data_IF_499023554844
#
_entry.id   IF_499023554844
#
_cell.length_a   1.000
_cell.length_b   1.000
_cell.length_c   1.000
_cell.angle_alpha   90.00
_cell.angle_beta   90.00
_cell.angle_gamma   90.00
#
_symmetry.space_group_name_H-M   'P 1'
#
loop_
_entity.id
_entity.type
_entity.pdbx_description
1 polymer ?
#
# COMPACT_ATOMS: atom_id res chain seq x y z
N UNK A 1 29.83 1.05 -3.09
CA UNK A 1 29.63 2.64 -3.90
C UNK A 1 28.07 2.40 -3.84
N UNK A 2 27.67 1.41 -4.40
CA UNK A 2 26.02 1.00 -4.24
C UNK A 2 25.21 1.16 -3.10
N UNK A 3 25.23 -0.14 -2.00
CA UNK A 3 24.94 0.11 -1.03
C UNK A 3 24.60 1.76 -0.05
N UNK A 4 25.57 1.99 -0.28
CA UNK A 4 25.99 3.47 0.71
C UNK A 4 24.82 4.83 0.02
N UNK A 5 25.12 4.72 -1.46
CA UNK A 5 24.41 5.50 -1.92
C UNK A 5 22.49 5.31 -2.11
N UNK A 6 22.58 3.81 -1.87
CA UNK A 6 20.65 3.13 -1.60
C UNK A 6 20.68 3.81 -0.05
N UNK A 7 21.45 3.60 0.91
CA UNK A 7 21.36 4.37 2.09
C UNK A 7 21.07 5.47 2.17
N UNK A 8 21.66 6.93 2.11
CA UNK A 8 21.55 8.16 0.94
C UNK A 8 20.68 8.39 0.60
N UNK A 9 20.13 7.76 -0.23
CA UNK A 9 18.55 7.97 -0.67
C UNK A 9 17.41 7.85 -0.04
N UNK A 10 17.31 6.65 0.53
CA UNK A 10 16.46 6.60 1.57
C UNK A 10 16.42 7.28 2.57
N UNK A 11 17.42 7.45 3.21
CA UNK A 11 17.46 8.61 4.04
C UNK A 11 17.23 10.25 3.77
N UNK A 12 17.72 10.13 3.09
CA UNK A 12 17.31 11.94 2.53
C UNK A 12 15.79 11.84 2.02
N UNK A 13 15.34 10.83 1.56
CA UNK A 13 13.77 10.30 1.53
C UNK A 13 13.23 10.30 2.47
N UNK A 14 13.47 10.30 3.53
CA UNK A 14 12.81 10.01 4.74
C UNK A 14 12.75 11.59 5.36
N UNK A 15 13.45 12.52 5.42
CA UNK A 15 13.69 13.45 5.59
C UNK A 15 13.53 14.56 4.93
N UNK A 16 13.03 14.21 3.72
CA UNK A 16 12.09 14.76 2.96
C UNK A 16 10.34 15.09 3.40
N UNK A 17 10.06 13.98 4.06
CA UNK A 17 8.77 13.70 4.78
C UNK A 17 8.73 14.66 5.45
N UNK A 18 9.50 14.75 6.56
CA UNK A 18 9.47 15.96 7.77
C UNK A 18 10.57 15.77 8.70
N UNK A 19 10.74 16.30 9.95
CA UNK A 19 11.57 17.01 10.40
C UNK A 19 11.93 15.11 11.87
N UNK A 20 10.82 14.50 12.16
CA UNK A 20 11.09 13.60 13.41
C UNK A 20 12.52 12.46 12.64
N UNK A 21 12.65 12.26 13.56
CA UNK A 21 12.79 10.76 13.66
C UNK A 21 12.56 9.70 13.26
N UNK A 22 11.52 9.77 13.31
CA UNK A 22 10.56 9.03 12.67
C UNK A 22 10.96 8.30 11.46
N UNK A 23 10.90 9.63 10.35
CA UNK A 23 10.83 9.70 9.27
C UNK A 23 12.33 8.94 8.54
N UNK A 24 13.61 9.50 9.62
CA UNK A 24 14.53 9.06 9.30
C UNK A 24 14.61 7.21 9.68
N UNK A 25 14.26 6.89 10.43
CA UNK A 25 13.98 5.26 10.84
C UNK A 25 13.07 4.90 9.19
N UNK A 26 12.56 5.35 8.97
CA UNK A 26 11.55 4.30 7.91
C UNK A 26 12.21 4.73 7.36
N UNK A 27 13.26 5.19 6.62
CA UNK A 27 13.70 6.07 5.37
C UNK A 27 15.05 4.67 5.53
N UNK A 28 15.84 4.22 7.09
CA UNK A 28 16.78 3.25 7.31
C UNK A 28 16.41 1.76 7.27
N UNK A 29 14.84 1.61 7.10
CA UNK A 29 14.21 0.54 6.97
C UNK A 29 14.02 0.11 6.01
N UNK A 30 13.49 0.99 4.94
CA UNK A 30 13.45 0.51 3.47
C UNK A 30 14.76 0.34 2.67
N UNK A 31 15.55 1.30 3.34
CA UNK A 31 17.19 0.92 2.82
C UNK A 31 17.42 -0.71 3.35
N UNK A 32 17.39 -0.79 4.52
CA UNK A 32 18.13 -2.43 4.95
C UNK A 32 16.68 -3.56 4.10
N UNK A 33 15.71 -3.33 4.07
CA UNK A 33 14.62 -4.41 3.33
C UNK A 33 15.27 -4.07 1.77
N UNK A 34 15.49 -3.59 1.48
CA UNK A 34 16.41 -3.29 -0.30
C UNK A 34 17.73 -4.27 -0.44
N UNK A 35 18.44 -4.21 0.82
CA UNK A 35 19.91 -4.23 1.19
C UNK A 35 20.21 -6.00 0.61
N UNK A 36 19.06 -6.83 0.44
CA UNK A 36 19.14 -8.78 0.52
C UNK A 36 19.22 -8.68 -1.28
N UNK A 37 18.43 -7.90 -1.52
CA UNK A 37 18.31 -7.53 -3.29
C UNK A 37 19.92 -7.30 -4.12
N UNK A 38 19.86 -6.31 -3.61
CA UNK A 38 21.14 -5.63 -4.17
C UNK A 38 22.66 -6.23 -3.78
N UNK A 39 22.89 -6.89 -2.51
CA UNK A 39 23.69 -7.67 -2.14
C UNK A 39 23.77 -9.01 -3.10
N UNK A 40 22.60 -10.14 -3.08
CA UNK A 40 22.15 -10.87 -4.34
C UNK A 40 22.29 -10.35 -5.78
N UNK A 41 22.38 -9.25 -6.03
CA UNK A 41 22.58 -8.82 -7.33
C UNK A 41 21.24 -9.43 -8.24
N UNK A 42 19.85 -9.07 -7.50
CA UNK A 42 18.65 -9.68 -8.11
C UNK A 42 17.42 -9.18 -8.05
N UNK A 43 18.04 -7.54 -8.47
CA UNK A 43 17.14 -6.29 -8.70
C UNK A 43 16.61 -6.52 -9.91
N UNK A 44 16.64 -7.23 -10.90
CA UNK A 44 16.01 -7.21 -11.96
C UNK A 44 15.73 -9.00 -12.41
N UNK A 45 15.12 -9.39 -11.12
CA UNK A 45 15.10 -11.09 -10.88
C UNK A 45 13.91 -11.33 -11.53
N UNK A 46 13.12 -10.15 -10.58
CA UNK A 46 11.71 -10.30 -10.59
C UNK A 46 10.74 -9.06 -11.35
N UNK A 47 11.26 -9.01 -12.74
CA UNK A 47 10.20 -7.93 -13.59
C UNK A 47 9.02 -8.33 -14.20
N UNK A 48 8.38 -9.95 -14.16
CA UNK A 48 7.31 -10.11 -14.78
C UNK A 48 6.03 -10.22 -13.82
N UNK A 49 5.25 -9.81 -13.99
CA UNK A 49 3.78 -9.77 -13.14
C UNK A 49 3.81 -10.95 -12.61
N UNK A 50 2.99 -11.19 -11.50
CA UNK A 50 2.78 -11.87 -10.11
C UNK A 50 1.91 -12.75 -10.90
N UNK A 51 1.98 -14.17 -10.62
CA UNK A 51 0.57 -15.59 -11.19
C UNK A 51 0.80 -14.97 -12.59
N UNK A 52 1.56 -14.45 -13.76
CA UNK A 52 1.42 -14.34 -14.90
C UNK A 52 0.92 -15.74 -15.42
N UNK A 53 -0.26 -15.58 -16.27
CA UNK A 53 -1.47 -16.60 -17.29
C UNK A 53 -2.25 -17.00 -16.34
N UNK A 54 -2.00 -17.05 -14.99
CA UNK A 54 -3.11 -17.74 -13.79
C UNK A 54 -3.97 -17.35 -13.09
N UNK A 55 -4.58 -17.79 -12.71
CA UNK A 55 -5.77 -16.97 -11.59
C UNK A 55 -5.40 -16.43 -10.03
N UNK A 56 -4.44 -17.64 -9.55
CA UNK A 56 -3.82 -17.32 -8.23
C UNK A 56 -1.97 -17.38 -8.06
N UNK A 57 -1.25 -16.96 -7.05
CA UNK A 57 -0.04 -17.29 -6.97
C UNK A 57 0.22 -18.40 -6.49
N UNK A 58 1.56 -18.87 -7.14
CA UNK A 58 2.20 -20.17 -6.54
C UNK A 58 2.36 -19.47 -5.17
N UNK A 59 2.65 -20.98 -4.27
CA UNK A 59 3.38 -20.75 -3.13
C UNK A 59 4.62 -19.83 -2.92
N UNK A 60 5.32 -20.05 -3.58
CA UNK A 60 6.42 -18.93 -3.74
C UNK A 60 6.08 -17.31 -4.02
N UNK A 61 5.18 -16.80 -4.88
CA UNK A 61 4.53 -16.09 -5.09
C UNK A 61 4.33 -15.33 -4.10
N UNK A 62 2.99 -16.04 -3.28
CA UNK A 62 2.50 -15.67 -2.10
C UNK A 62 3.33 -15.09 -1.36
N UNK A 63 4.14 -15.98 -0.76
CA UNK A 63 5.10 -15.86 0.24
C UNK A 63 6.29 -14.86 0.01
N UNK A 64 6.24 -14.48 -1.49
CA UNK A 64 7.06 -12.91 -1.70
C UNK A 64 6.34 -11.78 -1.64
N UNK A 65 4.62 -11.96 -1.48
CA UNK A 65 3.84 -11.20 -1.44
C UNK A 65 3.43 -10.65 -0.20
N UNK A 66 3.45 -11.85 0.67
CA UNK A 66 3.24 -11.37 1.86
C UNK A 66 4.30 -10.78 2.49
N UNK A 67 5.27 -11.13 2.64
CA UNK A 67 7.05 -11.13 2.90
C UNK A 67 7.19 -9.33 3.12
N UNK A 68 6.86 -9.00 1.36
CA UNK A 68 6.89 -7.54 1.25
C UNK A 68 5.63 -6.41 1.44
N UNK A 69 4.55 -7.31 1.97
CA UNK A 69 3.27 -6.25 2.65
C UNK A 69 4.14 -6.57 4.06
N UNK A 70 4.16 -7.45 4.77
CA UNK A 70 4.76 -7.43 6.16
C UNK A 70 5.81 -6.47 6.47
N UNK A 71 6.21 -6.35 5.84
CA UNK A 71 8.01 -5.46 6.06
C UNK A 71 7.70 -4.19 5.74
N UNK A 72 6.60 -3.62 5.03
CA UNK A 72 6.26 -2.42 4.29
C UNK A 72 5.28 -1.59 5.13
N UNK A 73 4.51 -2.73 5.90
CA UNK A 73 3.39 -2.43 7.04
C UNK A 73 4.07 -2.54 8.43
N UNK A 74 5.18 -3.06 8.49
CA UNK A 74 5.78 -2.63 10.12
C UNK A 74 6.89 -1.21 9.67
N UNK A 75 7.38 -1.18 8.30
CA UNK A 75 8.14 0.21 8.47
C UNK A 75 7.46 0.89 8.42
N UNK A 76 6.00 1.14 7.38
CA UNK A 76 5.03 2.37 7.76
C UNK A 76 4.53 2.67 9.34
N UNK A 77 4.07 1.77 10.22
CA UNK A 77 4.01 2.09 11.42
C UNK A 77 5.24 3.61 11.86
N UNK A 78 6.22 3.20 11.63
CA UNK A 78 7.59 4.86 12.54
C UNK A 78 6.94 5.63 11.24
N UNK A 79 6.60 5.73 9.59
CA UNK A 79 5.85 6.80 8.96
C UNK A 79 4.86 7.30 9.85
N UNK A 80 3.90 6.48 10.14
CA UNK A 80 2.09 7.27 11.18
C UNK A 80 2.77 7.81 12.31
N UNK A 81 3.78 7.03 12.66
CA UNK A 81 3.91 7.17 14.74
C UNK A 81 4.14 8.98 15.14
N UNK A 82 4.01 9.51 15.89
CA UNK A 82 4.25 10.64 16.57
C UNK A 82 5.82 10.69 16.86
N UNK A 83 6.05 9.51 17.48
CA UNK A 83 7.41 9.69 17.81
C UNK A 83 7.91 8.13 17.35
N UNK A 84 9.52 7.77 18.06
CA UNK A 84 10.04 6.25 17.54
C UNK A 84 9.02 5.67 19.37
N UNK A 85 8.78 5.84 20.15
CA UNK A 85 8.44 5.45 21.32
C UNK A 85 6.76 4.78 21.05
N UNK A 86 5.89 5.94 20.79
CA UNK A 86 4.86 5.57 20.22
C UNK A 86 4.72 4.55 18.95
N UNK A 87 5.73 4.01 18.36
CA UNK A 87 5.96 3.47 17.14
C UNK A 87 6.33 1.84 17.83
N UNK A 88 7.29 1.75 18.45
CA UNK A 88 7.32 0.92 19.32
C UNK A 88 6.20 0.22 20.16
N UNK A 89 5.67 0.79 21.17
CA UNK A 89 4.60 0.94 21.42
C UNK A 89 3.32 -0.09 20.52
N UNK A 90 3.27 0.80 19.65
CA UNK A 90 2.38 0.24 18.64
C UNK A 90 3.11 -0.94 17.94
N UNK A 91 3.97 -1.52 17.55
CA UNK A 91 4.92 -2.71 17.51
C UNK A 91 4.54 -3.81 18.42
N UNK A 92 4.32 -3.65 19.67
CA UNK A 92 4.29 -4.43 20.88
C UNK A 92 3.26 -4.81 21.13
N UNK A 93 1.97 -4.13 20.62
CA UNK A 93 0.73 -4.14 20.53
C UNK A 93 0.25 -5.12 19.83
N UNK A 94 1.11 -5.43 18.65
CA UNK A 94 0.73 -6.12 17.57
C UNK A 94 0.64 -7.54 17.83
N UNK A 95 1.87 -8.17 19.26
CA UNK A 95 2.49 -9.03 19.46
C UNK A 95 1.60 -9.42 20.71
N UNK A 96 0.55 -8.73 21.26
CA UNK A 96 0.25 -8.93 22.29
C UNK A 96 -1.50 -9.71 22.30
N UNK A 97 -2.14 -9.87 23.22
CA UNK A 97 -3.30 -11.15 22.85
C UNK A 97 -4.77 -10.72 22.97
N UNK A 98 -4.34 -9.05 22.56
CA UNK A 98 -5.36 -8.42 21.25
C UNK A 98 -5.57 -8.84 20.19
N UNK A 99 -4.68 -9.10 19.49
CA UNK A 99 -4.31 -9.95 18.24
C UNK A 99 -5.35 -10.76 18.21
N UNK A 100 -6.10 -11.86 18.92
CA UNK A 100 -7.13 -12.43 18.84
C UNK A 100 -8.52 -11.74 19.03
N UNK A 101 -8.45 -10.89 19.53
CA UNK A 101 -10.13 -10.33 20.14
C UNK A 101 -10.58 -9.01 18.79
N UNK A 102 -11.52 -9.12 18.58
CA UNK A 102 -12.32 -8.00 17.43
C UNK A 102 -12.07 -6.90 18.29
N UNK A 103 -11.27 -5.88 17.45
CA UNK A 103 -11.05 -4.16 17.91
C UNK A 103 -12.70 -3.55 18.09
N UNK A 104 -12.40 -2.91 19.37
CA UNK A 104 -13.99 -2.09 18.75
C UNK A 104 -13.86 -0.87 19.61
N UNK A 105 -14.16 -0.09 18.56
CA UNK A 105 -14.29 1.55 18.30
C UNK A 105 -15.11 2.36 18.18
N UNK A 106 -15.74 4.15 18.10
CA UNK A 106 -16.39 4.72 17.51
C UNK A 106 -17.01 4.55 16.20
N UNK A 107 -16.09 4.53 15.50
CA UNK A 107 -15.89 4.13 13.92
C UNK A 107 -16.08 2.90 13.08
N UNK A 108 -16.71 1.92 13.54
CA UNK A 108 -16.50 0.47 13.39
C UNK A 108 -17.23 0.07 12.44
N UNK A 109 -18.55 1.13 12.15
CA UNK A 109 -19.29 1.32 10.64
C UNK A 109 -18.39 1.78 9.71
N UNK A 110 -17.90 2.75 9.50
CA UNK A 110 -16.78 3.18 8.87
C UNK A 110 -15.60 2.34 8.37
N UNK A 111 -14.61 1.54 9.26
CA UNK A 111 -13.84 0.54 9.27
C UNK A 111 -14.40 -0.50 8.40
N UNK A 112 -15.43 -1.14 8.57
CA UNK A 112 -16.34 -2.12 7.89
C UNK A 112 -16.22 -2.07 6.39
N UNK A 113 -17.02 -0.65 6.01
CA UNK A 113 -17.35 -0.06 5.02
C UNK A 113 -15.77 0.38 3.89
N UNK A 114 -14.87 0.76 4.73
CA UNK A 114 -13.47 0.83 4.16
C UNK A 114 -12.88 -0.68 3.77
N UNK A 115 -13.01 -1.63 4.48
CA UNK A 115 -12.40 -2.53 4.72
C UNK A 115 -13.10 -3.43 3.58
N UNK A 116 -14.32 -3.08 2.94
CA UNK A 116 -15.34 -4.17 2.24
C UNK A 116 -14.77 -3.23 0.42
N UNK A 117 -14.94 -2.15 0.83
CA UNK A 117 -14.00 -0.75 -0.71
C UNK A 117 -12.40 -1.54 -0.79
N UNK A 118 -11.29 -1.77 0.03
CA UNK A 118 -10.72 -2.08 -0.30
C UNK A 118 -10.35 -3.71 -1.30
N UNK A 119 -10.88 -4.73 0.09
CA UNK A 119 -10.90 -5.78 -0.90
C UNK A 119 -12.00 -6.06 -2.03
N UNK A 120 -13.03 -5.51 -2.40
CA UNK A 120 -13.10 -5.00 -3.87
C UNK A 120 -12.16 -4.17 -4.87
N UNK A 121 -11.17 -3.72 -4.36
CA UNK A 121 -10.03 -2.91 -4.92
C UNK A 121 -9.54 -3.35 -5.32
N UNK A 122 -8.76 -4.29 -4.03
CA UNK A 122 -7.92 -5.47 -4.33
C UNK A 122 -7.71 -6.45 -5.78
N UNK A 123 -9.40 -6.81 -5.30
CA UNK A 123 -10.09 -8.11 -6.40
C UNK A 123 -9.62 -7.42 -7.46
N UNK A 124 -10.20 -5.96 -7.73
CA UNK A 124 -9.94 -5.22 -9.44
C UNK A 124 -8.78 -5.44 -9.59
N UNK A 125 -8.03 -4.47 -9.41
CA UNK A 125 -6.04 -4.58 -9.22
C UNK A 125 -5.98 -6.07 -9.75
N UNK A 126 -6.30 -7.51 -8.60
CA UNK A 126 -5.56 -8.83 -8.99
C UNK A 126 -6.34 -9.10 -10.30
N UNK A 127 -7.29 -8.79 -10.34
CA UNK A 127 -7.87 -9.39 -11.93
C UNK A 127 -7.46 -8.45 -12.81
N UNK A 128 -7.35 -7.49 -12.87
CA UNK A 128 -6.74 -6.58 -13.66
C UNK A 128 -5.05 -6.31 -14.05
N UNK A 129 -4.24 -7.20 -13.08
CA UNK A 129 -2.75 -6.91 -13.05
C UNK A 129 -2.34 -7.61 -14.30
N UNK A 130 -2.54 -7.75 -15.44
CA UNK A 130 -1.60 -8.26 -17.02
C UNK A 130 -2.34 -7.17 -17.81
N UNK A 131 -2.85 -6.22 -17.09
CA UNK A 131 -3.53 -4.75 -18.02
C UNK A 131 -2.48 -4.04 -17.65
N UNK A 132 -2.22 -2.66 -18.38
CA UNK A 132 -1.54 -1.64 -17.74
C UNK A 132 -2.34 -0.78 -17.03
N UNK A 133 -3.69 -0.93 -16.77
CA UNK A 133 -4.08 -0.50 -15.20
C UNK A 133 -5.35 -1.16 -15.14
N UNK A 134 -5.62 -1.89 -13.91
CA UNK A 134 -6.63 -2.46 -13.39
C UNK A 134 -8.31 -2.70 -14.32
N UNK A 135 -8.77 -1.38 -14.76
CA UNK A 135 -10.09 -1.47 -15.32
C UNK A 135 -9.95 -1.37 -17.00
N UNK A 136 -8.27 -1.28 -17.18
CA UNK A 136 -8.49 -1.12 -18.94
C UNK A 136 -9.18 -2.14 -19.79
N UNK A 137 -10.04 -3.13 -19.48
CA UNK A 137 -11.07 -4.04 -20.07
C UNK A 137 -12.60 -3.27 -19.54
N UNK A 138 -11.99 -2.83 -18.64
CA UNK A 138 -13.69 -2.79 -18.10
C UNK A 138 -15.25 -2.37 -18.75
N UNK A 139 -15.88 -2.98 -19.26
CA UNK A 139 -16.65 -1.96 -20.17
C UNK A 139 -16.91 -1.49 -21.28
N UNK A 140 -15.59 -2.52 -22.27
CA UNK A 140 -15.07 -2.35 -23.40
C UNK A 140 -15.86 -3.16 -24.31
N UNK A 141 -16.72 -4.36 -23.87
CA UNK A 141 -17.65 -5.34 -24.68
C UNK A 141 -19.36 -4.71 -24.19
N UNK A 142 -19.03 -3.52 -23.54
CA UNK A 142 -20.66 -3.59 -23.37
C UNK A 142 -21.56 -2.76 -24.17
N UNK A 143 -22.77 -2.93 -24.05
CA UNK A 143 -24.10 -2.43 -25.43
C UNK A 143 -23.56 -0.84 -25.15
N UNK A 144 -23.37 0.08 -25.93
CA UNK A 144 -22.80 1.03 -25.97
C UNK A 144 -23.89 2.21 -25.17
N UNK A 145 -25.14 1.98 -24.95
CA UNK A 145 -25.91 2.76 -23.89
C UNK A 145 -25.58 2.60 -22.51
N UNK A 146 -25.23 1.49 -22.07
CA UNK A 146 -24.79 0.82 -20.60
C UNK A 146 -23.41 1.59 -20.18
N UNK A 147 -22.50 1.60 -21.08
CA UNK A 147 -21.21 2.25 -20.73
C UNK A 147 -21.80 3.59 -20.58
N UNK A 148 -22.23 4.45 -21.83
CA UNK A 148 -22.49 5.63 -21.83
C UNK A 148 -23.66 6.38 -19.47
N UNK A 149 -23.98 5.09 -19.38
CA UNK A 149 -24.88 5.46 -18.34
C UNK A 149 -23.99 4.89 -16.78
N UNK A 150 -22.95 4.41 -17.19
CA UNK A 150 -21.70 4.23 -16.23
C UNK A 150 -21.12 5.65 -16.43
N UNK A 151 -20.76 5.73 -17.29
CA UNK A 151 -19.57 7.38 -17.06
C UNK A 151 -20.81 8.47 -16.99
N UNK A 152 -21.82 8.97 -16.86
CA UNK A 152 -22.55 9.63 -16.55
C UNK A 152 -22.64 9.46 -15.07
N UNK A 153 -22.78 8.22 -14.51
CA UNK A 153 -23.35 8.12 -13.22
C UNK A 153 -21.48 8.30 -12.50
N UNK A 154 -20.43 7.04 -12.61
CA UNK A 154 -19.11 8.44 -12.37
C UNK A 154 -19.12 9.68 -12.55
N UNK A 155 -19.35 10.79 -13.10
CA UNK A 155 -19.42 11.82 -13.53
C UNK A 155 -20.53 12.81 -12.42
N UNK A 156 -21.51 12.12 -12.31
CA UNK A 156 -22.77 12.72 -11.47
C UNK A 156 -22.10 12.38 -9.79
N UNK A 157 -21.29 11.02 -9.49
CA UNK A 157 -20.99 11.12 -8.14
C UNK A 157 -19.61 11.78 -8.06
N UNK A 158 -18.83 12.21 -8.99
CA UNK A 158 -17.73 13.50 -8.67
C UNK A 158 -18.28 14.45 -8.01
N UNK A 159 -19.78 15.03 -8.88
CA UNK A 159 -20.01 16.24 -9.07
C UNK A 159 -20.92 15.69 -6.62
N UNK A 160 -21.75 14.83 -6.35
CA UNK A 160 -22.13 14.61 -5.79
C UNK A 160 -21.16 14.76 -4.55
N UNK A 161 -19.96 13.91 -4.83
CA UNK A 161 -19.12 13.60 -3.68
C UNK A 161 -17.99 14.86 -3.34
N UNK A 162 -18.48 16.20 -4.38
CA UNK A 162 -17.47 17.00 -4.63
C UNK A 162 -17.13 17.42 -2.94
N UNK A 163 -15.86 17.09 -2.37
CA UNK A 163 -15.29 17.23 -1.06
C UNK A 163 -14.80 18.33 -0.85
N UNK A 164 -14.19 18.96 0.67
CA UNK A 164 -13.82 20.34 0.64
C UNK A 164 -12.11 20.19 0.42
N UNK A 165 -11.54 20.97 0.70
CA UNK A 165 -10.16 21.01 0.00
C UNK A 165 -9.45 20.69 1.31
N UNK A 166 -9.26 18.94 0.66
CA UNK A 166 -7.82 18.45 1.56
C UNK A 166 -6.72 18.87 1.63
N UNK A 167 -6.20 19.25 2.72
CA UNK A 167 -4.35 19.58 2.49
C UNK A 167 -3.82 17.96 1.69
N UNK A 168 -2.51 18.14 1.58
CA UNK A 168 -2.09 17.22 0.58
C UNK A 168 -1.43 16.30 1.64
N UNK A 169 -1.02 14.98 1.26
CA UNK A 169 -1.35 13.98 2.62
C UNK A 169 0.09 14.28 3.41
N UNK A 170 0.76 15.00 2.98
CA UNK A 170 2.63 15.24 3.46
C UNK A 170 2.37 16.58 4.36
N UNK A 171 1.17 17.34 4.56
CA UNK A 171 0.95 17.94 5.80
C UNK A 171 -0.18 17.57 6.59
N UNK A 172 -0.35 16.62 6.67
CA UNK A 172 -1.32 15.75 7.73
C UNK A 172 -0.55 14.99 8.71
N UNK A 173 0.79 14.80 8.88
CA UNK A 173 1.82 14.00 9.78
C UNK A 173 2.41 15.47 10.81
#
# INVERSE_FOLDING_TARGET
MKIRNTFIIFIVSGFWHGANWTFVFWGALNALYFLPLLLLNKNRTYTNTVAEGKNLPSLKEFYQIAATFILTALAWVFFRAENLEHAFDYLSAIFSKSLFSLPQFSDMRLALSTSILIIIFVLIEWLGRENEYAIEKLGLNWYRPIRWVMYFTIILTLFWFTGQQQQFIYFQF
#
